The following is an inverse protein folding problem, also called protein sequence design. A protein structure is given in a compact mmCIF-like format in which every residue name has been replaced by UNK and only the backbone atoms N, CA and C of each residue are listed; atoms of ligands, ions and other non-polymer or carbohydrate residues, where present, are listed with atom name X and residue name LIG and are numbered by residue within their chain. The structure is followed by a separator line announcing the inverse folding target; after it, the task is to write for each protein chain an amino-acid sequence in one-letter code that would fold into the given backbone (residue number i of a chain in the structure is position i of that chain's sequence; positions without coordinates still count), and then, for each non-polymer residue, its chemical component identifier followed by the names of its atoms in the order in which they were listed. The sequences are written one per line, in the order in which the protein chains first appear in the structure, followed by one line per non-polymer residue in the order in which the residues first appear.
data_IF_061077219738
#
_entry.id   IF_061077219738
#
_cell.length_a   1.000
_cell.length_b   1.000
_cell.length_c   1.000
_cell.angle_alpha   90.00
_cell.angle_beta   90.00
_cell.angle_gamma   90.00
#
_symmetry.space_group_name_H-M   'P 1'
#
loop_
_entity.id
_entity.type
_entity.pdbx_description
1 polymer ?
#
# COMPACT_ATOMS: atom_id res chain seq x y z
N UNK A 1 10.55 -22.33 -6.83
CA UNK A 1 11.07 -21.43 -7.42
C UNK A 1 12.33 -21.81 -8.08
N UNK A 2 13.26 -21.84 -9.22
CA UNK A 2 14.15 -22.84 -9.58
C UNK A 2 15.32 -22.39 -8.73
N UNK A 3 16.39 -22.66 -8.28
CA UNK A 3 17.36 -22.50 -7.78
C UNK A 3 18.78 -21.48 -8.46
N UNK A 4 18.68 -21.88 -9.90
CA UNK A 4 19.35 -20.59 -10.17
C UNK A 4 19.12 -18.89 -10.22
N UNK A 5 17.80 -19.32 -10.58
CA UNK A 5 17.11 -17.74 -9.91
C UNK A 5 17.03 -17.36 -8.93
N UNK A 6 17.16 -18.17 -7.50
CA UNK A 6 17.43 -17.50 -6.54
C UNK A 6 18.77 -17.45 -6.67
N UNK A 7 19.78 -17.80 -6.75
CA UNK A 7 21.35 -17.45 -6.93
C UNK A 7 21.49 -16.61 -8.07
N UNK A 8 20.90 -16.03 -9.22
CA UNK A 8 20.54 -14.73 -9.67
C UNK A 8 20.23 -14.01 -8.88
N UNK A 9 19.23 -13.67 -8.19
CA UNK A 9 18.90 -12.81 -7.59
C UNK A 9 19.69 -12.32 -6.08
N UNK A 10 20.13 -13.22 -5.62
CA UNK A 10 21.47 -13.27 -4.58
C UNK A 10 22.80 -12.30 -5.08
N UNK A 11 22.96 -12.65 -6.21
CA UNK A 11 23.85 -12.30 -7.01
C UNK A 11 23.52 -10.65 -7.73
N UNK A 12 22.41 -10.06 -7.89
CA UNK A 12 21.71 -9.23 -8.40
C UNK A 12 21.50 -7.88 -6.99
N UNK A 13 21.33 -8.64 -5.92
CA UNK A 13 21.32 -8.15 -4.58
C UNK A 13 22.21 -7.41 -4.05
N UNK A 14 23.47 -8.39 -3.80
CA UNK A 14 24.49 -8.53 -3.76
C UNK A 14 25.61 -7.10 -4.12
N UNK A 15 25.05 -6.93 -5.71
CA UNK A 15 26.14 -5.96 -6.53
C UNK A 15 25.71 -4.81 -6.67
N UNK A 16 24.37 -4.67 -6.20
CA UNK A 16 23.44 -3.10 -6.59
C UNK A 16 23.59 -2.66 -5.78
N UNK A 17 23.74 -1.26 -5.74
CA UNK A 17 23.84 -0.24 -4.54
C UNK A 17 22.53 0.82 -4.82
N UNK A 18 21.78 0.66 -5.66
CA UNK A 18 20.08 1.19 -6.30
C UNK A 18 18.82 0.16 -5.96
N UNK A 19 18.78 -0.33 -4.56
CA UNK A 19 17.41 -0.97 -5.17
C UNK A 19 16.14 -0.53 -4.95
N UNK A 20 14.96 -0.77 -5.12
CA UNK A 20 13.82 -0.14 -5.19
C UNK A 20 12.59 -1.25 -5.03
N UNK A 21 11.66 -1.51 -4.13
CA UNK A 21 11.00 -2.51 -4.14
C UNK A 21 9.71 -1.97 -4.27
N UNK A 22 8.85 -2.25 -5.03
CA UNK A 22 7.14 -2.34 -5.65
C UNK A 22 6.67 -3.12 -5.17
N UNK A 23 5.68 -2.44 -3.91
CA UNK A 23 4.53 -3.81 -3.72
C UNK A 23 3.18 -3.67 -3.52
N UNK A 24 2.22 -4.17 -3.56
CA UNK A 24 0.90 -4.14 -3.08
C UNK A 24 0.52 -5.38 -1.83
N UNK A 25 -0.67 -5.80 -1.93
CA UNK A 25 -1.42 -6.60 -0.89
C UNK A 25 -1.56 -7.60 -0.79
N UNK A 26 -0.74 -8.44 -1.98
CA UNK A 26 -0.09 -9.62 -1.53
C UNK A 26 1.35 -9.45 -0.83
N UNK A 27 1.94 -8.61 -0.21
CA UNK A 27 2.80 -8.37 0.79
C UNK A 27 2.45 -8.72 2.07
N UNK A 28 1.21 -8.18 2.55
CA UNK A 28 0.69 -8.44 3.67
C UNK A 28 -0.12 -9.34 4.02
N UNK A 29 -0.53 -9.99 3.11
CA UNK A 29 -1.24 -11.61 3.74
C UNK A 29 -0.67 -12.14 4.50
N UNK A 30 0.45 -12.65 4.47
CA UNK A 30 1.25 -13.21 5.77
C UNK A 30 1.19 -12.75 7.38
N UNK A 31 0.59 -11.17 7.32
CA UNK A 31 0.56 -10.45 8.35
C UNK A 31 -0.97 -10.44 8.81
N UNK A 32 -2.02 -11.37 8.10
CA UNK A 32 -3.31 -11.84 8.04
C UNK A 32 -4.13 -10.46 7.89
N UNK A 33 -3.65 -10.10 6.81
CA UNK A 33 -4.16 -8.90 5.92
C UNK A 33 -4.58 -9.44 4.77
N UNK A 34 -5.91 -9.72 4.35
CA UNK A 34 -6.43 -10.39 2.92
C UNK A 34 -6.13 -9.33 1.98
N UNK A 35 -5.76 -9.74 0.46
CA UNK A 35 -5.39 -8.73 -0.46
C UNK A 35 -6.93 -8.70 -0.86
N UNK A 36 -6.93 -7.98 -2.18
CA UNK A 36 -8.34 -7.54 -2.46
C UNK A 36 -9.05 -8.39 -3.75
N UNK A 37 -8.30 -9.01 -4.03
CA UNK A 37 -8.44 -10.14 -5.65
C UNK A 37 -8.30 -11.69 -5.37
N UNK A 38 -7.54 -12.18 -4.80
CA UNK A 38 -7.48 -13.43 -4.50
C UNK A 38 -8.73 -14.55 -4.33
N UNK A 39 -8.73 -15.56 -4.27
CA UNK A 39 -10.41 -16.36 -3.58
C UNK A 39 -10.53 -15.70 -2.60
N UNK A 40 -9.80 -15.95 -1.58
CA UNK A 40 -10.07 -15.32 0.07
C UNK A 40 -10.33 -13.14 -0.08
N UNK A 41 -10.06 -13.18 -1.40
CA UNK A 41 -9.58 -11.78 -1.36
C UNK A 41 -10.94 -10.59 -0.96
N UNK A 42 -10.83 -9.50 -0.58
CA UNK A 42 -12.01 -8.95 -0.07
C UNK A 42 -13.30 -8.57 -1.06
N UNK A 43 -13.01 -8.52 -2.51
CA UNK A 43 -13.70 -8.64 -3.49
C UNK A 43 -14.46 -9.73 -4.10
N UNK A 44 -14.31 -10.81 -2.79
CA UNK A 44 -14.90 -12.29 -3.48
C UNK A 44 -15.96 -12.20 -2.33
N UNK A 45 -15.68 -11.23 -1.45
CA UNK A 45 -16.90 -11.08 -0.17
C UNK A 45 -18.00 -10.91 -0.56
N UNK A 46 -18.94 -10.93 0.04
CA UNK A 46 -21.35 -10.51 -0.06
C UNK A 46 -21.11 -9.74 0.34
N UNK A 47 -21.38 -8.22 0.07
CA UNK A 47 -21.61 -7.16 0.37
C UNK A 47 -22.84 -6.70 -0.46
N UNK A 48 -23.62 -5.67 0.64
CA UNK A 48 -24.70 -5.29 -0.27
C UNK A 48 -24.16 -4.01 -1.31
N UNK A 49 -22.96 -3.62 -1.69
CA UNK A 49 -22.31 -2.93 -2.73
C UNK A 49 -20.60 -3.49 -2.95
N UNK A 50 -20.54 -3.72 -4.33
CA UNK A 50 -19.18 -4.07 -4.86
C UNK A 50 -17.70 -3.48 -3.54
N UNK A 51 -16.97 -3.89 -3.09
CA UNK A 51 -15.72 -2.99 -2.36
C UNK A 51 -15.50 -1.80 -3.14
N UNK A 52 -15.22 -2.42 -4.59
CA UNK A 52 -14.84 -1.00 -5.24
C UNK A 52 -15.57 0.42 -5.20
N UNK A 53 -17.05 0.02 -5.42
CA UNK A 53 -18.09 1.16 -4.99
C UNK A 53 -17.91 1.13 -3.58
N UNK A 54 -17.76 0.71 -2.42
CA UNK A 54 -18.19 1.31 -0.97
C UNK A 54 -16.13 2.10 -1.03
N UNK A 55 -15.71 1.73 -1.66
CA UNK A 55 -14.17 3.00 -0.91
C UNK A 55 -14.17 3.54 -2.25
N UNK A 56 -15.06 4.69 -2.68
CA UNK A 56 -15.00 5.27 -4.10
C UNK A 56 -15.44 6.48 -3.27
N UNK A 57 -14.55 8.00 -3.69
CA UNK A 57 -14.98 9.00 -3.52
C UNK A 57 -16.47 9.44 -3.25
N UNK A 58 -17.21 9.19 -4.61
CA UNK A 58 -18.78 9.44 -4.45
C UNK A 58 -19.66 8.54 -3.12
N UNK A 59 -18.86 7.38 -3.24
CA UNK A 59 -19.93 6.48 -2.07
C UNK A 59 -19.85 7.10 -0.56
N UNK A 60 -18.54 7.57 -0.47
CA UNK A 60 -17.96 8.41 1.03
C UNK A 60 -18.36 9.73 1.44
N UNK A 61 -19.26 10.04 0.18
CA UNK A 61 -20.38 11.62 0.49
C UNK A 61 -21.12 11.03 0.35
N UNK A 62 -21.86 10.60 -0.34
CA UNK A 62 -23.65 9.89 -0.45
C UNK A 62 -23.60 8.69 0.53
N UNK A 63 -22.86 8.36 0.57
CA UNK A 63 -23.73 7.29 1.64
C UNK A 63 -22.16 6.63 3.07
N UNK A 64 -21.72 7.72 3.96
CA UNK A 64 -20.59 8.44 4.54
C UNK A 64 -20.62 7.38 5.25
N UNK A 65 -21.99 6.70 6.10
CA UNK A 65 -22.00 5.91 7.65
C UNK A 65 -21.85 4.70 7.15
N UNK A 66 -22.01 3.96 6.09
CA UNK A 66 -21.82 2.72 5.22
C UNK A 66 -20.09 2.40 5.08
N UNK A 67 -19.70 3.87 4.46
CA UNK A 67 -18.40 3.57 4.17
C UNK A 67 -17.88 2.86 5.13
N UNK A 68 -18.24 3.90 6.37
CA UNK A 68 -16.79 3.56 7.19
C UNK A 68 -17.33 2.61 8.34
N UNK A 69 -18.61 1.70 8.03
CA UNK A 69 -19.08 0.40 8.45
C UNK A 69 -18.16 -0.66 7.78
N UNK A 70 -18.26 -0.31 6.96
CA UNK A 70 -17.25 -1.11 6.20
C UNK A 70 -15.77 -1.22 6.13
N UNK A 71 -15.21 -0.16 6.17
CA UNK A 71 -13.54 1.00 6.43
C UNK A 71 -12.92 0.01 7.87
N UNK A 72 -13.92 0.28 9.00
CA UNK A 72 -13.71 -0.37 10.13
C UNK A 72 -13.54 -1.84 10.30
N UNK A 73 -14.30 -2.65 9.55
CA UNK A 73 -14.39 -3.87 9.44
C UNK A 73 -13.17 -4.55 8.80
N UNK A 74 -13.15 -3.76 7.21
CA UNK A 74 -12.37 -4.72 6.07
C UNK A 74 -11.13 -3.59 5.90
N UNK A 75 -10.70 -2.50 6.17
CA UNK A 75 -9.99 -1.84 6.07
C UNK A 75 -9.03 -1.69 7.07
N UNK A 76 -9.01 -1.51 8.21
CA UNK A 76 -8.32 -1.40 9.48
C UNK A 76 -7.99 -2.91 10.19
N UNK A 77 -6.70 -2.99 10.46
CA UNK A 77 -6.28 -4.02 10.64
C UNK A 77 -5.23 -4.06 12.13
N UNK A 78 -5.43 -3.52 13.26
CA UNK A 78 -4.71 -2.62 14.18
C UNK A 78 -4.01 -3.32 14.64
N UNK A 79 -3.82 -5.22 14.89
CA UNK A 79 -3.39 -6.59 15.33
C UNK A 79 -2.26 -6.94 14.32
N UNK A 80 -2.13 -6.33 13.36
CA UNK A 80 -0.88 -6.85 12.16
C UNK A 80 -0.06 -6.60 12.83
N UNK A 81 0.79 -7.26 11.71
CA UNK A 81 2.37 -6.98 12.41
C UNK A 81 2.89 -7.37 11.32
N UNK A 82 4.42 -6.69 10.81
CA UNK A 82 5.39 -7.08 9.43
C UNK A 82 5.98 -8.28 9.63
N UNK A 83 5.17 -9.20 8.56
CA UNK A 83 5.87 -10.13 8.22
C UNK A 83 7.55 -9.89 8.06
N UNK A 84 8.14 -11.84 7.65
CA UNK A 84 9.47 -11.41 7.28
C UNK A 84 9.71 -10.62 5.44
N UNK A 85 9.03 -10.18 5.34
CA UNK A 85 9.24 -9.85 4.00
C UNK A 85 9.17 -8.15 4.24
N UNK A 86 8.59 -7.78 5.41
CA UNK A 86 8.79 -6.11 5.32
C UNK A 86 10.20 -5.86 6.32
N UNK A 87 10.58 -7.08 6.86
CA UNK A 87 11.30 -7.30 8.13
C UNK A 87 12.98 -7.48 6.86
N UNK A 88 12.90 -7.92 5.96
CA UNK A 88 13.88 -8.10 4.96
C UNK A 88 14.23 -7.12 4.09
N UNK A 89 13.40 -6.53 3.83
CA UNK A 89 13.25 -4.89 3.06
C UNK A 89 13.53 -4.21 4.01
N UNK A 90 12.97 -3.60 5.60
CA UNK A 90 14.03 -2.60 6.55
C UNK A 90 15.34 -3.49 6.71
N UNK A 91 15.56 -4.41 6.53
CA UNK A 91 17.39 -4.87 7.04
C UNK A 91 18.37 -4.66 5.45
N UNK A 92 17.45 -4.75 3.97
CA UNK A 92 18.30 -4.03 2.67
C UNK A 92 18.32 -2.50 2.72
N UNK A 93 17.30 -1.89 3.25
CA UNK A 93 17.14 -0.31 3.90
C UNK A 93 18.32 0.18 4.79
N UNK A 94 18.38 -0.74 5.69
CA UNK A 94 19.65 -0.43 6.62
C UNK A 94 21.12 -0.57 6.51
N UNK A 95 20.84 -2.04 5.17
CA UNK A 95 22.48 -2.29 4.89
C UNK A 95 22.57 -1.05 3.70
N UNK A 96 22.01 0.03 3.31
CA UNK A 96 21.70 0.71 2.33
C UNK A 96 21.85 0.47 1.08
N UNK A 97 21.10 -0.90 1.00
CA UNK A 97 21.08 -1.28 -0.86
C UNK A 97 19.89 -1.04 -1.12
N UNK A 98 18.59 -1.58 -0.53
CA UNK A 98 17.58 -0.63 -1.12
C UNK A 98 17.04 0.52 -0.30
N UNK A 99 16.48 1.64 -1.65
CA UNK A 99 16.65 2.93 -1.44
C UNK A 99 15.21 3.64 -1.58
N UNK A 100 14.29 2.71 -1.61
CA UNK A 100 12.47 3.14 -1.38
C UNK A 100 11.41 2.20 -1.68
N UNK A 101 10.87 1.79 -0.70
CA UNK A 101 9.93 0.52 -0.94
C UNK A 101 8.60 1.82 -1.21
N UNK A 102 8.18 1.59 -2.52
CA UNK A 102 6.81 1.79 -3.07
C UNK A 102 5.65 0.77 -2.78
N UNK A 103 4.89 1.28 -2.20
CA UNK A 103 3.96 0.48 -1.66
C UNK A 103 2.57 0.96 -1.97
N UNK A 104 1.87 0.26 -2.84
CA UNK A 104 0.19 0.59 -2.96
C UNK A 104 -0.82 0.49 -1.45
N UNK A 105 -0.33 -0.57 -0.45
CA UNK A 105 -0.66 -0.51 0.68
C UNK A 105 -0.50 0.64 1.77
N UNK A 106 -2.20 0.50 2.44
CA UNK A 106 -2.66 1.40 3.49
C UNK A 106 -2.27 1.09 4.93
N UNK A 107 -1.80 -0.01 5.29
CA UNK A 107 -1.38 -0.80 6.61
C UNK A 107 -0.07 -0.36 7.23
N UNK A 108 0.84 0.66 6.82
CA UNK A 108 1.58 0.98 7.66
C UNK A 108 2.69 0.02 7.97
N UNK A 109 2.59 -1.39 7.64
CA UNK A 109 3.57 -2.38 8.04
C UNK A 109 4.94 -2.09 7.41
N UNK A 110 5.60 -2.12 6.35
CA UNK A 110 6.62 -1.15 5.94
C UNK A 110 7.29 -0.56 6.82
N UNK A 111 6.83 0.76 7.64
CA UNK A 111 7.52 1.82 8.87
C UNK A 111 6.93 0.81 9.50
N UNK A 112 6.29 -0.19 10.09
CA UNK A 112 6.48 -0.58 11.66
C UNK A 112 7.56 -1.82 11.52
N UNK A 113 8.12 -2.36 10.08
CA UNK A 113 9.25 -3.20 10.35
C UNK A 113 10.46 -2.18 10.47
N UNK A 114 10.38 -0.99 10.23
CA UNK A 114 11.99 -0.30 10.56
C UNK A 114 12.11 0.57 9.12
N UNK A 115 11.08 0.35 8.26
CA UNK A 115 11.64 1.03 6.57
C UNK A 115 11.31 2.28 6.83
N UNK A 116 12.37 3.35 6.24
CA UNK A 116 12.20 5.08 6.55
C UNK A 116 11.79 5.74 5.43
N UNK A 117 12.39 5.05 3.92
CA UNK A 117 11.77 5.74 2.52
C UNK A 117 10.59 4.72 2.03
N UNK A 118 9.79 5.33 2.58
CA UNK A 118 8.32 4.56 2.49
C UNK A 118 7.78 5.63 1.34
N UNK A 119 6.78 5.12 0.45
CA UNK A 119 6.53 5.94 -0.69
C UNK A 119 4.86 5.25 -0.87
N UNK A 120 3.63 5.94 0.41
CA UNK A 120 2.71 4.87 0.07
C UNK A 120 1.79 6.15 -1.21
N UNK A 121 1.87 5.51 -2.34
CA UNK A 121 0.55 5.62 -3.65
C UNK A 121 -0.73 6.46 -2.76
N UNK A 122 -1.03 5.37 -2.02
CA UNK A 122 -2.61 5.23 -1.59
C UNK A 122 -3.11 5.40 -0.43
N UNK A 123 -1.92 6.49 0.46
CA UNK A 123 -1.87 7.03 1.67
C UNK A 123 -1.60 5.97 2.56
N UNK A 124 -2.34 5.96 3.79
CA UNK A 124 -2.72 5.36 4.99
C UNK A 124 -3.49 5.30 6.08
N UNK A 125 -4.17 4.12 6.53
CA UNK A 125 -4.94 4.15 7.57
C UNK A 125 -4.91 5.01 8.55
N UNK A 126 -3.44 5.04 9.34
CA UNK A 126 -2.96 5.79 10.32
C UNK A 126 -3.03 7.25 10.74
N UNK A 127 -3.10 7.73 9.20
CA UNK A 127 -3.33 9.36 9.23
C UNK A 127 -4.84 9.22 8.80
N UNK A 128 -5.40 10.65 9.35
CA UNK A 128 -6.91 10.95 9.08
C UNK A 128 -7.00 12.31 9.02
N UNK A 129 -7.45 12.99 8.51
CA UNK A 129 -8.03 14.32 8.82
C UNK A 129 -9.14 14.81 8.85
N UNK A 130 -9.18 16.17 9.34
CA UNK A 130 -10.70 16.65 9.28
C UNK A 130 -11.03 17.18 7.74
N UNK A 131 -11.93 17.26 7.44
CA UNK A 131 -12.29 17.52 5.96
C UNK A 131 -12.68 19.08 6.13
N UNK A 132 -13.51 19.86 7.63
CA UNK A 132 -13.27 21.29 7.41
C UNK A 132 -12.10 22.23 8.23
N UNK A 133 -11.45 21.62 9.04
CA UNK A 133 -10.19 22.52 9.91
C UNK A 133 -8.76 21.53 9.35
N UNK A 134 -8.24 20.71 8.85
CA UNK A 134 -7.50 19.89 8.65
C UNK A 134 -7.15 19.45 9.75
N UNK A 135 -7.48 19.15 10.83
CA UNK A 135 -6.89 18.81 12.55
C UNK A 135 -6.38 16.99 12.05
N UNK A 136 -5.02 16.71 12.15
CA UNK A 136 -4.73 15.45 12.19
C UNK A 136 -5.59 14.61 13.52
N UNK A 137 -6.01 13.27 12.90
CA UNK A 137 -6.29 11.88 13.66
C UNK A 137 -5.63 10.62 13.48
N UNK A 138 -5.08 9.86 14.76
CA UNK A 138 -4.86 8.81 14.35
C UNK A 138 -5.85 8.03 14.24
N UNK A 139 -5.44 6.36 13.63
CA UNK A 139 -7.04 5.37 13.82
C UNK A 139 -7.38 5.26 14.62
N UNK A 140 -6.65 5.32 16.28
CA UNK A 140 -7.54 5.34 17.08
C UNK A 140 -8.90 6.15 17.21
N UNK A 141 -8.79 7.69 16.88
CA UNK A 141 -10.07 8.49 16.73
C UNK A 141 -11.42 7.90 15.85
N UNK A 142 -10.31 7.03 15.01
CA UNK A 142 -11.80 6.00 13.92
C UNK A 142 -12.34 4.71 14.81
N UNK A 143 -11.50 4.16 15.40
CA UNK A 143 -11.79 3.13 15.97
C UNK A 143 -13.14 3.58 17.54
N UNK A 144 -12.95 4.49 17.82
CA UNK A 144 -13.69 4.78 19.15
C UNK A 144 -14.58 5.97 18.87
N UNK A 145 -15.06 5.81 17.75
CA UNK A 145 -16.29 6.67 17.51
C UNK A 145 -17.07 5.56 16.44
N UNK A 146 -18.09 5.29 17.00
CA UNK A 146 -18.89 5.00 16.21
C UNK A 146 -19.97 5.62 15.49
N UNK A 147 -20.35 5.06 13.95
CA UNK A 147 -21.12 6.10 13.00
C UNK A 147 -20.06 6.67 12.27
N UNK A 148 -20.29 8.18 12.14
CA UNK A 148 -19.16 8.95 11.10
C UNK A 148 -18.50 9.39 12.14
N UNK A 149 -17.21 9.27 11.92
CA UNK A 149 -16.05 10.33 13.08
C UNK A 149 -16.14 11.56 12.88
N UNK A 150 -16.03 12.64 13.57
CA UNK A 150 -16.27 13.82 13.59
C UNK A 150 -15.17 14.38 14.93
N UNK A 151 -14.65 15.57 13.95
CA UNK A 151 -13.90 16.58 14.71
C UNK A 151 -14.83 17.52 15.98
N UNK A 152 -13.78 18.16 16.32
CA UNK A 152 -14.17 19.10 17.67
C UNK A 152 -14.80 20.41 17.03
N UNK A 153 -14.45 20.49 15.50
CA UNK A 153 -14.91 21.18 15.01
C UNK A 153 -16.67 21.45 14.09
N UNK A 154 -16.63 19.71 14.17
CA UNK A 154 -18.25 19.29 13.62
C UNK A 154 -17.73 18.84 12.27
N UNK A 155 -16.42 18.75 12.00
CA UNK A 155 -16.35 18.36 10.23
C UNK A 155 -15.72 17.02 10.52
N UNK A 156 -16.39 16.32 9.21
CA UNK A 156 -16.22 14.47 9.38
C UNK A 156 -14.32 14.55 9.10
N UNK A 157 -14.33 13.71 9.84
CA UNK A 157 -12.42 13.25 9.48
C UNK A 157 -11.90 11.99 8.28
N UNK A 158 -11.85 12.38 7.40
CA UNK A 158 -11.47 11.70 6.13
C UNK A 158 -10.21 11.16 6.37
N UNK A 159 -10.56 9.39 6.60
CA UNK A 159 -8.71 8.84 6.03
C UNK A 159 -7.91 9.44 4.51
N UNK A 160 -6.83 9.31 5.21
CA UNK A 160 -5.65 9.88 4.29
C UNK A 160 -5.43 8.43 3.63
N UNK A 161 -6.67 7.88 2.93
CA UNK A 161 -6.84 6.98 1.69
C UNK A 161 -6.87 7.28 0.51
N UNK A 162 -6.27 7.37 -0.38
CA UNK A 162 -7.03 7.50 -2.04
C UNK A 162 -7.77 6.55 -2.23
N UNK A 163 -9.32 6.90 -2.27
CA UNK A 163 -10.35 6.42 -2.78
C UNK A 163 -10.72 6.09 -4.28
N UNK A 164 -10.75 5.01 -4.59
CA UNK A 164 -11.22 5.56 -5.84
C UNK A 164 -11.88 6.78 -6.32
N UNK A 165 -11.54 6.90 -7.90
CA UNK A 165 -12.29 8.68 -8.54
C UNK A 165 -11.37 9.99 -7.67
N UNK A 166 -10.69 9.74 -6.67
CA UNK A 166 -9.71 10.24 -6.49
C UNK A 166 -8.17 10.02 -6.96
N UNK A 167 -7.33 11.32 -7.36
CA UNK A 167 -5.92 11.65 -7.51
C UNK A 167 -4.86 10.66 -6.76
N UNK A 168 -3.74 10.47 -7.31
CA UNK A 168 -2.78 10.17 -6.09
C UNK A 168 -2.33 11.45 -5.95
N UNK A 169 -1.23 11.32 -4.73
CA UNK A 169 -0.19 12.81 -4.08
C UNK A 169 0.74 12.54 -5.18
N UNK A 170 0.71 14.06 -6.09
CA UNK A 170 1.56 14.10 -6.79
C UNK A 170 2.93 14.15 -6.69
N UNK A 171 3.14 14.90 -5.15
CA UNK A 171 4.48 14.68 -5.06
C UNK A 171 5.02 13.05 -4.41
N UNK A 172 4.55 12.01 -4.27
CA UNK A 172 4.46 10.63 -3.67
C UNK A 172 4.96 9.85 -5.00
N UNK A 173 3.93 10.59 -6.56
CA UNK A 173 4.24 9.76 -7.46
C UNK A 173 5.41 10.25 -8.17
N UNK A 174 5.74 11.72 -8.23
CA UNK A 174 6.98 12.15 -8.32
C UNK A 174 8.18 11.77 -8.03
N UNK A 175 8.47 11.85 -6.69
CA UNK A 175 9.46 10.50 -6.21
C UNK A 175 9.71 9.15 -6.16
N UNK A 176 8.19 8.59 -6.84
CA UNK A 176 7.94 6.97 -6.76
C UNK A 176 8.58 6.95 -8.24
N UNK A 177 8.47 7.99 -9.33
CA UNK A 177 8.96 7.36 -10.18
C UNK A 177 10.51 7.70 -10.45
N UNK A 178 11.14 8.37 -10.02
CA UNK A 178 12.26 8.85 -9.71
C UNK A 178 13.17 7.75 -9.11
N UNK A 179 12.68 7.37 -8.16
CA UNK A 179 13.60 6.21 -7.48
C UNK A 179 13.23 5.02 -8.70
N UNK A 180 12.59 4.60 -9.52
CA UNK A 180 11.95 3.62 -10.37
C UNK A 180 13.45 3.91 -11.45
N UNK A 181 12.98 4.71 -11.88
CA UNK A 181 13.58 5.40 -13.02
C UNK A 181 15.74 5.26 -12.77
N UNK A 182 15.87 5.59 -11.53
CA UNK A 182 17.19 5.65 -11.43
C UNK A 182 17.89 4.39 -10.55
N UNK A 183 16.46 3.40 -10.16
CA UNK A 183 16.99 1.73 -9.74
C UNK A 183 18.10 0.95 -10.84
N UNK A 184 18.79 0.25 -10.15
CA UNK A 184 19.82 -0.61 -10.86
C UNK A 184 19.30 -2.08 -10.87
N UNK A 185 17.93 -2.14 -9.36
CA UNK A 185 17.28 -3.41 -9.36
C UNK A 185 15.75 -2.88 -8.90
N UNK A 186 15.46 -3.77 -9.98
CA UNK A 186 13.50 -3.09 -9.71
C UNK A 186 12.95 -4.69 -9.03
N UNK A 187 12.26 -4.78 -7.25
CA UNK A 187 11.81 -5.76 -7.12
C UNK A 187 10.06 -6.05 -7.45
N UNK A 188 9.74 -6.13 -7.70
CA UNK A 188 7.94 -6.50 -7.85
C UNK A 188 7.54 -7.19 -7.35
N UNK A 189 6.74 -6.76 -6.09
CA UNK A 189 5.93 -8.10 -5.31
C UNK A 189 4.75 -7.94 -4.84
N UNK A 190 4.19 -9.04 -4.88
CA UNK A 190 2.72 -8.75 -4.28
C UNK A 190 1.52 -7.75 -4.89
N UNK A 191 2.02 -8.08 -5.97
CA UNK A 191 0.70 -6.95 -6.37
C UNK A 191 0.04 -8.14 -8.18
N UNK A 192 -0.99 -7.24 -8.29
CA UNK A 192 -1.19 -7.54 -9.47
C UNK A 192 -1.21 -6.95 -10.74
N UNK A 193 -0.93 -5.93 -10.64
CA UNK A 193 -0.36 -4.89 -11.50
C UNK A 193 -1.77 -3.90 -12.73
N UNK A 194 -2.52 -4.13 -11.53
CA UNK A 194 -3.63 -4.24 -12.67
C UNK A 194 -4.56 -2.93 -12.23
N UNK A 195 -4.10 -2.02 -10.52
CA UNK A 195 -4.47 -0.93 -10.45
C UNK A 195 -3.44 0.52 -10.80
N UNK A 196 -4.63 0.85 -11.87
CA UNK A 196 -3.97 2.41 -12.37
C UNK A 196 -4.57 3.17 -11.47
N UNK A 197 -3.54 4.54 -11.76
CA UNK A 197 -2.07 5.00 -12.16
C UNK A 197 -0.74 3.92 -12.02
N UNK A 198 -1.19 3.40 -10.26
CA UNK A 198 -0.08 2.79 -9.71
C UNK A 198 0.73 2.03 -10.47
N UNK A 199 0.16 0.77 -11.14
CA UNK A 199 0.62 0.03 -12.03
C UNK A 199 1.46 0.38 -12.89
N UNK A 200 1.28 1.57 -13.59
CA UNK A 200 2.00 1.68 -15.14
C UNK A 200 2.85 2.66 -14.53
N UNK A 201 3.68 2.51 -12.96
CA UNK A 201 4.77 2.96 -12.56
C UNK A 201 6.47 2.58 -12.63
N UNK A 202 5.99 0.97 -13.16
CA UNK A 202 7.13 0.39 -13.77
C UNK A 202 7.31 0.48 -14.88
N UNK A 203 6.71 1.48 -15.86
CA UNK A 203 7.48 1.29 -16.95
C UNK A 203 8.09 2.27 -17.03
N UNK A 204 8.28 3.19 -15.71
CA UNK A 204 9.82 4.27 -15.92
C UNK A 204 10.51 3.30 -15.49
N UNK A 205 10.97 2.15 -15.21
CA UNK A 205 12.21 1.60 -15.07
C UNK A 205 13.37 1.03 -16.20
N UNK A 206 14.30 2.00 -15.98
CA UNK A 206 14.88 1.94 -17.47
C UNK A 206 16.05 0.69 -17.43
N UNK A 207 16.52 -0.16 -16.15
CA UNK A 207 17.26 -0.82 -15.87
C UNK A 207 16.75 -1.90 -16.90
N UNK A 208 17.83 -3.57 -16.06
CA UNK A 208 17.61 -4.66 -17.29
C UNK A 208 17.07 -5.74 -15.88
N UNK A 209 17.73 -5.45 -14.63
CA UNK A 209 17.26 -6.48 -13.68
C UNK A 209 16.02 -5.93 -12.87
N UNK A 210 14.71 -6.63 -13.65
CA UNK A 210 13.70 -6.86 -13.29
C UNK A 210 13.17 -8.55 -12.81
N UNK A 211 12.65 -7.95 -11.63
CA UNK A 211 12.25 -9.27 -10.60
C UNK A 211 10.94 -9.26 -9.99
N UNK A 212 10.44 -9.90 -10.33
CA UNK A 212 8.65 -10.25 -10.20
C UNK A 212 8.57 -11.52 -9.28
N UNK A 213 7.89 -11.26 -8.17
CA UNK A 213 8.11 -12.20 -6.97
C UNK A 213 5.93 -12.08 -6.78
N UNK A 214 5.65 -13.12 -7.16
CA UNK A 214 4.28 -13.19 -7.08
C UNK A 214 3.67 -14.62 -6.79
N UNK A 215 2.32 -14.74 -6.48
CA UNK A 215 2.09 -16.02 -6.08
C UNK A 215 1.45 -16.94 -7.27
N UNK A 216 0.95 -15.50 -8.20
CA UNK A 216 -0.05 -15.83 -9.93
C UNK A 216 0.81 -15.10 -10.32
N UNK A 217 0.72 -15.73 -11.76
CA UNK A 217 1.03 -15.06 -12.97
C UNK A 217 0.23 -13.42 -13.11
N UNK A 218 1.00 -12.32 -13.43
CA UNK A 218 0.82 -11.49 -13.52
C UNK A 218 1.28 -10.50 -14.91
N UNK A 219 0.32 -9.94 -15.78
CA UNK A 219 0.43 -9.30 -16.77
C UNK A 219 2.01 -8.60 -17.18
#
# INVERSE_FOLDING_TARGET
MNQNTIETLKKWITESENIVFFGGAGVSTESGIPDFRSVDGIYNMKYKYPPETIISHSFFIKRTKEFYDFYRDKMIYSEAKPNITHKKLAELEKAGKLKAVITQNIDGLHQAAGSTEVLELHGSVLRNYCMKCHKFYGVSQILSQEGIPRCSCGGIIKPDVVLYEEGLDDAVLYKAIKKIAEADVLIVGGTSLSVYPAAGLIDFYKGNKLVLINKSITP
#
